data_IF_426775540036
#
_entry.id   IF_426775540036
#
_cell.length_a   1.000
_cell.length_b   1.000
_cell.length_c   1.000
_cell.angle_alpha   90.00
_cell.angle_beta   90.00
_cell.angle_gamma   90.00
#
_symmetry.space_group_name_H-M   'P 1'
#
loop_
_entity.id
_entity.type
_entity.pdbx_description
1 polymer ?
#
# COMPACT_ATOMS: atom_id res chain seq x y z
N UNK A 1 10.47 -12.39 34.87
CA UNK A 1 10.30 -12.70 33.67
C UNK A 1 9.50 -12.17 32.43
N UNK A 2 9.34 -10.74 32.76
CA UNK A 2 8.51 -9.94 31.70
C UNK A 2 9.36 -9.21 30.29
N UNK A 3 10.40 -9.06 30.55
CA UNK A 3 11.04 -8.89 29.34
C UNK A 3 11.08 -9.86 27.87
N UNK A 4 11.21 -10.83 28.45
CA UNK A 4 10.74 -12.06 26.87
C UNK A 4 9.61 -12.01 26.84
N UNK A 5 8.39 -11.72 27.70
CA UNK A 5 7.41 -11.90 26.95
C UNK A 5 6.97 -10.30 26.32
N UNK A 6 7.17 -9.34 26.55
CA UNK A 6 7.09 -7.79 25.65
C UNK A 6 8.07 -7.90 24.43
N UNK A 7 9.27 -8.36 23.96
CA UNK A 7 9.94 -8.48 23.27
C UNK A 7 8.86 -9.74 22.11
N UNK A 8 8.53 -10.68 22.99
CA UNK A 8 8.14 -12.03 21.86
C UNK A 8 6.66 -11.17 21.44
N UNK A 9 5.98 -10.06 22.15
CA UNK A 9 4.42 -9.80 21.27
C UNK A 9 5.44 -8.56 20.26
N UNK A 10 5.76 -7.72 20.59
CA UNK A 10 6.69 -6.87 19.50
C UNK A 10 7.17 -7.40 18.20
N UNK A 11 7.68 -8.49 18.30
CA UNK A 11 8.19 -9.23 16.95
C UNK A 11 6.60 -10.32 16.49
N UNK A 12 5.60 -10.78 17.34
CA UNK A 12 4.62 -10.70 16.69
C UNK A 12 3.91 -9.62 15.97
N UNK A 13 3.75 -8.61 16.78
CA UNK A 13 2.88 -7.58 15.79
C UNK A 13 3.64 -6.77 14.68
N UNK A 14 4.71 -6.54 15.02
CA UNK A 14 5.92 -6.28 13.99
C UNK A 14 5.33 -7.22 12.37
N UNK A 15 5.35 -8.68 12.20
CA UNK A 15 4.92 -9.72 11.39
C UNK A 15 3.41 -9.26 11.25
N UNK A 16 2.51 -9.03 12.04
CA UNK A 16 1.49 -8.82 11.96
C UNK A 16 1.00 -7.74 10.86
N UNK A 17 1.75 -6.54 11.33
CA UNK A 17 2.26 -5.24 10.49
C UNK A 17 2.65 -5.29 9.10
N UNK A 18 3.60 -6.26 9.14
CA UNK A 18 4.27 -6.67 7.71
C UNK A 18 3.30 -7.63 6.78
N UNK A 19 2.68 -8.55 7.20
CA UNK A 19 1.68 -9.29 6.28
C UNK A 19 0.93 -8.47 6.15
N UNK A 20 0.64 -7.55 6.70
CA UNK A 20 -0.66 -6.57 6.90
C UNK A 20 -0.49 -5.87 5.76
N UNK A 21 0.57 -5.19 5.55
CA UNK A 21 1.31 -4.34 4.44
C UNK A 21 1.27 -4.69 3.43
N UNK A 22 1.89 -6.26 3.29
CA UNK A 22 2.19 -6.79 1.80
C UNK A 22 1.10 -7.37 1.62
N UNK A 23 -0.45 -7.87 1.93
CA UNK A 23 -1.46 -8.29 1.20
C UNK A 23 -2.03 -6.76 1.48
N UNK A 24 -2.30 -5.83 1.97
CA UNK A 24 -2.61 -4.71 1.77
C UNK A 24 -2.24 -3.85 0.59
N UNK A 25 -1.07 -4.05 -0.24
CA UNK A 25 -0.68 -3.27 -1.38
C UNK A 25 -1.35 -3.82 -2.81
N UNK A 26 -1.15 -5.05 -2.71
CA UNK A 26 -2.13 -5.94 -3.81
C UNK A 26 -3.81 -5.70 -3.81
N UNK A 27 -4.39 -5.44 -2.71
CA UNK A 27 -5.86 -4.97 -2.81
C UNK A 27 -6.20 -3.90 -3.37
N UNK A 28 -7.47 -4.31 -3.57
CA UNK A 28 -8.12 -3.00 -4.52
C UNK A 28 -8.25 -1.54 -3.62
N UNK A 29 -7.81 -0.86 -4.10
CA UNK A 29 -8.25 0.89 -3.31
C UNK A 29 -9.16 0.74 -3.53
N UNK A 30 -9.92 1.07 -5.30
CA UNK A 30 -10.53 1.87 -5.61
C UNK A 30 -12.08 1.13 -5.68
N UNK A 31 -12.85 0.63 -5.86
CA UNK A 31 -14.35 -0.08 -6.21
C UNK A 31 -15.25 1.41 -7.20
N UNK A 32 -15.24 1.36 -8.38
CA UNK A 32 -16.19 2.00 -8.82
C UNK A 32 -17.27 1.44 -9.73
N UNK A 33 -18.50 1.94 -9.60
CA UNK A 33 -19.25 1.40 -10.38
C UNK A 33 -19.48 2.29 -11.47
N UNK A 34 -19.43 2.09 -12.83
CA UNK A 34 -19.18 2.82 -13.62
C UNK A 34 -21.30 2.69 -13.96
N UNK A 35 -21.69 3.76 -14.32
CA UNK A 35 -23.23 3.96 -15.22
C UNK A 35 -23.43 3.85 -16.50
N UNK A 36 -22.78 2.72 -16.56
CA UNK A 36 -23.37 1.97 -18.39
C UNK A 36 -24.31 1.26 -17.96
N UNK A 37 -24.93 0.63 -19.02
CA UNK A 37 -26.41 0.25 -18.64
C UNK A 37 -25.96 -1.46 -18.21
N UNK A 38 -24.94 -2.07 -18.17
CA UNK A 38 -24.73 -2.83 -17.63
C UNK A 38 -24.58 -2.83 -16.13
N UNK A 39 -23.99 -1.67 -15.79
CA UNK A 39 -23.74 -1.66 -14.28
C UNK A 39 -22.38 -2.18 -13.79
N UNK A 40 -20.80 -1.85 -14.35
CA UNK A 40 -19.77 -2.60 -14.39
C UNK A 40 -18.88 -2.24 -13.54
N UNK A 41 -18.73 -3.08 -12.39
CA UNK A 41 -17.73 -2.78 -11.44
C UNK A 41 -15.96 -2.97 -11.74
N UNK A 42 -15.34 -1.39 -11.85
CA UNK A 42 -14.26 -1.20 -12.17
C UNK A 42 -13.53 -1.62 -10.90
N UNK A 43 -12.18 -2.28 -10.56
CA UNK A 43 -11.25 -2.29 -9.80
C UNK A 43 -10.03 -1.91 -10.23
N UNK A 44 -9.31 -0.76 -9.66
CA UNK A 44 -8.47 0.34 -9.77
C UNK A 44 -7.48 -0.30 -8.15
N UNK A 45 -6.31 -0.89 -9.17
CA UNK A 45 -5.36 -1.29 -7.72
C UNK A 45 -4.46 -0.14 -8.09
N UNK A 46 -3.31 -0.02 -7.33
CA UNK A 46 -2.33 0.95 -7.05
C UNK A 46 -1.90 0.82 -8.50
N UNK A 47 -1.61 -0.11 -8.81
CA UNK A 47 -0.48 -1.59 -10.31
C UNK A 47 -1.30 -0.82 -11.61
N UNK A 48 -2.44 -0.70 -11.66
CA UNK A 48 -3.56 -0.87 -13.09
C UNK A 48 -4.82 -1.19 -12.49
N UNK A 49 -5.54 -1.39 -13.26
CA UNK A 49 -6.88 -1.99 -13.81
C UNK A 49 -6.75 -3.43 -13.64
N UNK A 50 -8.16 -4.14 -12.93
CA UNK A 50 -8.32 -5.79 -13.11
C UNK A 50 -9.33 -5.94 -14.36
N UNK A 51 -8.51 -7.20 -15.04
CA UNK A 51 -9.30 -7.13 -16.36
C UNK A 51 -10.77 -7.97 -16.18
N UNK A 52 -10.87 -7.93 -14.85
CA UNK A 52 -12.39 -8.72 -14.99
C UNK A 52 -13.32 -7.19 -13.47
N UNK A 53 -14.30 -7.53 -13.97
CA UNK A 53 -15.57 -6.52 -13.43
C UNK A 53 -15.64 -6.52 -11.80
N UNK A 54 -16.07 -8.08 -12.00
CA UNK A 54 -15.85 -8.80 -10.35
C UNK A 54 -14.51 -9.06 -9.36
N UNK A 55 -13.58 -8.36 -10.11
CA UNK A 55 -12.44 -8.35 -9.30
C UNK A 55 -12.03 -9.49 -8.78
N UNK A 56 -12.61 -10.72 -9.34
CA UNK A 56 -11.83 -11.73 -9.14
C UNK A 56 -9.97 -12.12 -9.46
N UNK A 57 -9.93 -11.47 -10.75
CA UNK A 57 -8.48 -11.62 -11.21
C UNK A 57 -7.53 -10.87 -10.86
N UNK A 58 -6.48 -11.51 -10.96
CA UNK A 58 -4.76 -11.02 -10.73
C UNK A 58 -4.31 -9.99 -11.88
N UNK A 59 -5.17 -10.45 -13.33
CA UNK A 59 -4.50 -10.44 -14.47
C UNK A 59 -5.06 -8.67 -14.61
N UNK A 60 -4.21 -7.89 -15.12
CA UNK A 60 -4.57 -6.30 -15.54
C UNK A 60 -4.40 -5.88 -16.77
N UNK A 61 -5.74 -5.46 -17.36
CA UNK A 61 -6.15 -4.94 -18.35
C UNK A 61 -5.21 -3.81 -18.93
N UNK A 62 -5.24 -2.94 -18.19
CA UNK A 62 -3.97 -1.91 -18.28
C UNK A 62 -3.62 -1.28 -16.98
N UNK A 63 -2.36 -0.96 -17.30
CA UNK A 63 -1.22 -0.41 -16.43
C UNK A 63 -1.83 0.75 -16.13
N UNK A 64 -1.34 0.93 -14.76
CA UNK A 64 -1.49 2.89 -14.34
C UNK A 64 -0.77 3.47 -15.38
N UNK A 65 0.56 3.65 -15.98
CA UNK A 65 1.26 4.19 -17.29
C UNK A 65 0.41 4.58 -18.25
N UNK A 66 -0.29 3.24 -18.99
CA UNK A 66 -1.29 3.49 -19.82
C UNK A 66 -2.47 4.07 -19.52
N UNK A 67 -2.97 3.31 -18.54
CA UNK A 67 -4.11 4.53 -18.31
C UNK A 67 -4.15 5.55 -18.03
N UNK A 68 -2.99 6.37 -17.46
CA UNK A 68 -3.35 7.76 -16.85
C UNK A 68 -1.96 8.18 -18.18
N UNK A 69 -1.99 7.81 -19.71
CA UNK A 69 -1.30 8.32 -20.19
C UNK A 69 -1.57 9.64 -20.95
N UNK A 70 -3.10 10.42 -20.78
CA UNK A 70 -3.44 11.78 -21.17
C UNK A 70 -2.96 12.77 -20.18
N UNK A 71 -2.80 11.91 -18.87
CA UNK A 71 -3.59 12.81 -17.42
C UNK A 71 -1.84 12.39 -16.31
N UNK A 72 -0.77 13.46 -17.03
CA UNK A 72 0.33 13.15 -16.34
C UNK A 72 0.64 13.43 -15.07
N UNK A 73 -0.03 14.32 -14.51
CA UNK A 73 -0.07 14.56 -13.01
C UNK A 73 -0.38 13.72 -12.36
N UNK A 74 -1.77 13.11 -12.53
CA UNK A 74 -2.44 12.04 -11.79
C UNK A 74 -1.16 10.78 -11.81
N UNK A 75 -1.02 10.30 -13.23
CA UNK A 75 0.23 9.29 -13.25
C UNK A 75 1.51 9.75 -12.41
N UNK A 76 2.10 10.81 -12.47
CA UNK A 76 3.07 10.80 -11.50
C UNK A 76 3.16 10.77 -10.14
N UNK A 77 1.73 11.05 -9.77
CA UNK A 77 1.04 10.67 -8.21
C UNK A 77 0.94 8.80 -7.92
N UNK A 78 0.53 8.46 -8.93
CA UNK A 78 0.64 7.24 -8.85
C UNK A 78 1.70 6.53 -8.77
N UNK A 79 2.57 6.81 -9.72
CA UNK A 79 3.80 6.29 -9.29
C UNK A 79 5.23 6.42 -8.34
N UNK A 80 4.43 7.96 -7.54
CA UNK A 80 5.16 8.46 -5.92
C UNK A 80 4.27 6.96 -4.99
N UNK A 81 3.33 7.00 -5.66
CA UNK A 81 2.47 6.36 -4.40
C UNK A 81 3.17 4.61 -4.92
N UNK A 82 3.11 4.15 -5.77
CA UNK A 82 3.89 2.44 -6.02
C UNK A 82 5.33 2.78 -5.35
N UNK A 83 6.03 3.56 -5.67
CA UNK A 83 7.38 4.31 -4.98
C UNK A 83 7.50 3.97 -3.66
N UNK A 84 6.50 4.65 -2.97
CA UNK A 84 6.49 5.00 -1.42
C UNK A 84 5.72 3.65 -0.82
N UNK A 85 5.07 2.95 -1.32
CA UNK A 85 4.17 1.91 -0.72
C UNK A 85 5.64 0.72 -0.88
N UNK A 86 6.11 0.52 -1.92
CA UNK A 86 7.49 -0.65 -2.48
C UNK A 86 8.24 0.28 -0.91
N UNK A 87 8.91 1.33 -0.83
CA UNK A 87 9.89 1.53 0.29
C UNK A 87 8.84 1.44 1.42
N UNK A 88 7.72 1.87 2.01
CA UNK A 88 7.20 0.78 3.36
C UNK A 88 7.43 -0.50 3.16
N UNK A 89 7.05 -1.12 2.15
CA UNK A 89 7.52 -3.22 2.20
C UNK A 89 8.61 -2.92 2.63
N UNK A 90 9.65 -2.38 2.51
CA UNK A 90 10.94 -2.93 2.98
C UNK A 90 11.34 -2.33 4.15
N UNK A 91 10.66 -1.16 4.45
CA UNK A 91 10.85 -0.65 6.16
C UNK A 91 9.99 -1.65 6.78
N UNK A 92 9.00 -2.33 6.69
CA UNK A 92 8.25 -3.35 6.96
C UNK A 92 8.80 -4.84 7.65
N UNK A 93 9.14 -4.87 6.30
CA UNK A 93 10.49 -6.22 5.97
C UNK A 93 11.60 -5.68 6.95
N UNK A 94 12.15 -4.98 7.14
CA UNK A 94 13.49 -5.25 7.93
C UNK A 94 12.86 -4.57 8.95
N UNK A 95 12.37 -3.92 9.62
CA UNK A 95 11.47 -4.20 10.80
C UNK A 95 11.23 -5.16 11.43
N UNK A 96 10.34 -6.09 10.75
CA UNK A 96 10.02 -7.60 11.24
C UNK A 96 11.50 -8.42 11.42
N UNK A 97 12.25 -8.53 10.71
CA UNK A 97 13.60 -9.19 10.69
C UNK A 97 14.40 -8.73 12.19
N UNK A 98 14.40 -7.01 12.56
CA UNK A 98 14.93 -7.02 13.66
C UNK A 98 14.18 -7.41 14.75
N UNK A 99 13.09 -7.42 14.79
CA UNK A 99 11.69 -7.64 15.37
C UNK A 99 12.29 -9.45 16.19
N UNK A 100 12.59 -10.35 15.27
CA UNK A 100 13.10 -11.48 15.09
C UNK A 100 14.91 -11.38 15.88
N UNK A 101 15.39 -10.79 15.37
CA UNK A 101 16.91 -10.66 16.16
C UNK A 101 16.76 -10.24 17.22
N UNK A 102 15.61 -8.97 17.68
CA UNK A 102 15.90 -8.82 19.44
C UNK A 102 15.81 -10.20 20.17
N UNK A 103 14.75 -10.67 19.63
CA UNK A 103 14.59 -12.10 20.47
C UNK A 103 15.69 -12.40 21.06
N UNK A 104 16.89 -12.51 20.29
CA UNK A 104 18.33 -13.78 20.65
C UNK A 104 19.38 -12.11 21.40
N UNK A 105 19.42 -10.98 20.99
CA UNK A 105 20.43 -10.25 21.24
C UNK A 105 20.55 -9.01 21.21
N UNK A 106 19.79 -7.99 21.68
CA UNK A 106 19.86 -6.29 22.22
C UNK A 106 18.78 -5.59 22.20
N UNK A 107 18.34 -5.31 23.61
CA UNK A 107 17.41 -4.14 23.15
C UNK A 107 17.58 -2.88 23.25
N UNK A 108 18.73 -2.50 22.53
CA UNK A 108 18.71 -1.03 21.43
C UNK A 108 18.39 -1.43 20.02
N UNK A 109 18.09 -2.14 19.36
CA UNK A 109 17.11 -2.58 18.44
C UNK A 109 15.87 -2.13 18.60
N UNK A 110 15.14 -1.83 19.77
CA UNK A 110 13.95 -1.65 20.17
C UNK A 110 13.96 0.22 19.25
N UNK A 111 14.75 1.00 19.53
CA UNK A 111 14.58 2.56 18.85
C UNK A 111 14.87 2.13 17.74
N UNK A 112 15.76 1.70 17.22
CA UNK A 112 15.58 1.32 16.06
C UNK A 112 14.45 1.21 14.82
N UNK A 113 14.14 -0.09 15.67
CA UNK A 113 12.52 -0.66 15.02
C UNK A 113 11.50 0.21 14.91
N UNK A 114 11.19 0.80 16.55
CA UNK A 114 10.25 1.89 16.59
C UNK A 114 9.73 2.96 15.27
N UNK A 115 11.66 3.53 15.21
CA UNK A 115 11.74 4.57 14.23
C UNK A 115 11.52 3.71 12.65
N UNK A 116 11.78 2.94 12.15
CA UNK A 116 11.28 2.19 11.01
C UNK A 116 9.59 2.03 10.69
N UNK A 117 8.86 1.74 11.97
CA UNK A 117 7.74 1.83 12.00
C UNK A 117 6.90 2.70 11.86
N UNK A 118 7.44 4.12 12.52
CA UNK A 118 7.04 5.45 12.29
C UNK A 118 6.92 5.74 10.59
N UNK A 119 8.28 5.26 10.28
CA UNK A 119 8.59 5.93 9.29
C UNK A 119 7.72 5.16 8.03
N UNK A 120 7.38 3.74 8.27
CA UNK A 120 6.54 3.23 7.51
C UNK A 120 4.99 3.40 7.61
N UNK A 121 4.69 3.87 8.59
CA UNK A 121 3.39 4.53 8.84
C UNK A 121 3.42 5.94 8.36
N UNK A 122 4.17 6.93 7.98
CA UNK A 122 4.10 8.23 7.91
C UNK A 122 4.21 8.13 6.08
N UNK A 123 4.80 6.77 5.07
CA UNK A 123 5.25 6.58 4.16
C UNK A 123 3.84 6.27 3.59
N UNK A 124 3.59 5.11 4.21
CA UNK A 124 2.01 4.82 3.93
C UNK A 124 0.59 5.68 4.31
N UNK A 125 1.06 6.54 5.01
CA UNK A 125 -0.11 7.76 4.99
C UNK A 125 -0.45 8.79 3.54
N UNK A 126 1.32 8.50 3.82
CA UNK A 126 1.57 9.82 2.27
C UNK A 126 0.49 9.31 0.84
N UNK A 127 1.01 7.55 0.91
CA UNK A 127 0.47 7.26 -0.10
C UNK A 127 -1.29 7.26 -0.19
N UNK A 128 -1.73 6.60 0.72
CA UNK A 128 -3.28 6.61 0.98
C UNK A 128 -3.50 8.58 0.79
N UNK A 129 -2.82 9.03 1.47
CA UNK A 129 -3.95 10.53 1.64
C UNK A 129 -3.54 10.88 -0.21
N UNK A 130 -2.37 10.87 -1.08
CA UNK A 130 -2.53 11.28 -2.13
C UNK A 130 -3.57 10.25 -3.04
N UNK A 131 -3.19 9.29 -3.11
CA UNK A 131 -4.82 8.62 -4.04
C UNK A 131 -6.00 8.89 -3.12
N UNK A 132 -6.31 9.06 -2.13
CA UNK A 132 -7.61 10.27 -1.62
C UNK A 132 -8.12 11.61 -2.46
N UNK A 133 -6.69 12.65 -2.53
CA UNK A 133 -6.92 13.69 -3.01
C UNK A 133 -6.93 13.36 -4.88
N UNK A 134 -6.66 12.31 -5.05
CA UNK A 134 -7.09 12.40 -6.88
C UNK A 134 -8.30 11.67 -6.93
N UNK A 135 -8.77 11.06 -5.80
CA UNK A 135 -10.30 10.67 -5.71
C UNK A 135 -10.76 11.48 -5.73
N UNK A 136 -10.87 12.73 -5.23
CA UNK A 136 -11.95 13.65 -4.64
C UNK A 136 -11.59 14.97 -5.63
N UNK A 137 -10.52 15.22 -5.87
CA UNK A 137 -10.34 15.97 -7.20
C UNK A 137 -11.01 15.23 -8.39
N UNK A 138 -12.04 15.99 -8.28
CA UNK A 138 -12.88 15.58 -10.10
C UNK A 138 -11.85 16.30 -10.96
N UNK A 139 -10.50 15.60 -11.35
CA UNK A 139 -9.95 15.55 -12.70
C UNK A 139 -11.01 15.80 -13.51
N UNK A 140 -10.79 16.89 -14.89
CA UNK A 140 -11.71 16.88 -15.51
C UNK A 140 -12.30 16.05 -16.41
N UNK A 141 -13.48 15.92 -17.38
CA UNK A 141 -13.89 15.02 -18.32
C UNK A 141 -12.98 13.62 -18.78
N UNK A 142 -11.89 14.38 -19.63
CA UNK A 142 -10.54 13.64 -20.04
C UNK A 142 -9.65 12.72 -19.22
N UNK A 143 -9.68 13.09 -18.07
CA UNK A 143 -8.83 12.17 -17.11
C UNK A 143 -9.73 10.81 -16.10
N UNK A 144 -11.07 10.80 -16.76
CA UNK A 144 -12.38 10.17 -15.85
C UNK A 144 -12.52 8.72 -16.70
N UNK A 145 -11.77 8.38 -17.92
CA UNK A 145 -12.09 7.48 -18.90
C UNK A 145 -10.61 6.60 -18.92
#
# INVERSE_FOLDING_TARGET
MGCKFTFLVYAILQLIAFLSVLIGTPLEMFRGTTRDPYNVSLCITLWGTKYDFQCHFIMYAQTTDGQWARCTTRRQHFRMAEALVVISIILYALAALLGFIMLFCCSLLRWVCLALNVVGLLTLGITWGLMVTEFNKGDGPLCLL
#
